data_IF_519744446212
#
_entry.id   IF_519744446212
#
_cell.length_a   1.000
_cell.length_b   1.000
_cell.length_c   1.000
_cell.angle_alpha   90.00
_cell.angle_beta   90.00
_cell.angle_gamma   90.00
#
_symmetry.space_group_name_H-M   'P 1'
#
loop_
_entity.id
_entity.type
_entity.pdbx_description
1 polymer ?
#
# COMPACT_ATOMS: atom_id res chain seq x y z
N UNK A 1 15.24 13.82 8.41
CA UNK A 1 14.04 13.33 7.53
C UNK A 1 13.58 12.33 8.97
N UNK A 2 12.12 12.54 8.47
CA UNK A 2 11.48 11.70 9.91
C UNK A 2 11.15 10.48 10.39
N UNK A 3 11.07 9.71 8.93
CA UNK A 3 10.84 8.69 8.40
C UNK A 3 11.85 7.58 8.54
N UNK A 4 13.41 7.65 8.36
CA UNK A 4 14.62 7.35 8.88
C UNK A 4 14.70 7.12 9.64
N UNK A 5 14.80 7.86 10.90
CA UNK A 5 15.23 8.22 12.48
C UNK A 5 14.19 6.76 13.13
N UNK A 6 13.01 6.78 12.19
CA UNK A 6 12.36 5.17 12.94
C UNK A 6 12.70 4.05 12.41
N UNK A 7 12.71 4.27 11.19
CA UNK A 7 13.04 2.99 10.05
C UNK A 7 14.47 2.85 9.93
N UNK A 8 15.07 3.22 10.12
CA UNK A 8 16.89 3.83 10.06
C UNK A 8 17.07 3.98 8.76
N UNK A 9 19.07 3.90 8.44
CA UNK A 9 19.41 4.20 6.97
C UNK A 9 18.89 2.68 5.91
N UNK A 10 18.29 3.04 4.72
CA UNK A 10 18.03 1.71 3.57
C UNK A 10 19.18 0.99 3.26
N UNK A 11 19.32 0.01 2.91
CA UNK A 11 19.86 -0.96 2.73
C UNK A 11 20.78 -0.55 1.22
N UNK A 12 21.93 -0.61 0.25
CA UNK A 12 22.02 -0.61 -1.03
C UNK A 12 21.00 -1.32 -1.64
N UNK A 13 20.67 -2.31 -1.48
CA UNK A 13 19.66 -2.94 -2.51
C UNK A 13 18.15 -2.10 -2.90
N UNK A 14 17.71 -1.44 -1.67
CA UNK A 14 16.70 -0.33 -1.61
C UNK A 14 16.89 1.02 -2.21
N UNK A 15 18.30 1.46 -2.51
CA UNK A 15 18.69 2.66 -2.80
C UNK A 15 18.96 2.28 -4.29
N UNK A 16 18.82 0.53 -4.62
CA UNK A 16 19.07 0.81 -6.13
C UNK A 16 17.65 1.08 -7.24
N UNK A 17 16.91 0.73 -6.32
CA UNK A 17 15.33 0.33 -6.91
C UNK A 17 14.90 1.93 -6.83
N UNK A 18 15.51 2.93 -5.91
CA UNK A 18 15.29 3.84 -6.42
C UNK A 18 15.30 5.10 -7.46
N UNK A 19 14.65 5.44 -8.20
CA UNK A 19 14.74 5.91 -9.85
C UNK A 19 15.42 7.50 -10.08
N UNK A 20 15.06 7.95 -8.53
CA UNK A 20 15.90 9.37 -8.60
C UNK A 20 17.11 9.10 -8.47
N UNK A 21 18.10 9.67 -9.23
CA UNK A 21 20.11 9.60 -8.97
C UNK A 21 19.87 10.87 -7.71
N UNK A 22 19.45 11.62 -8.15
CA UNK A 22 19.32 13.09 -6.88
C UNK A 22 19.27 12.66 -5.44
N UNK A 23 17.76 11.69 -5.34
CA UNK A 23 17.39 11.60 -4.19
C UNK A 23 18.14 10.12 -3.70
N UNK A 24 18.29 9.12 -4.41
CA UNK A 24 19.06 8.36 -3.72
C UNK A 24 20.90 9.25 -3.47
N UNK A 25 21.02 10.12 -4.06
CA UNK A 25 22.63 10.06 -3.56
C UNK A 25 22.51 11.04 -2.11
N UNK A 26 21.33 11.99 -2.04
CA UNK A 26 20.90 12.75 -1.03
C UNK A 26 20.58 11.55 0.31
N UNK A 27 20.14 10.30 -0.17
CA UNK A 27 20.27 9.30 0.98
C UNK A 27 20.64 9.10 1.59
N UNK A 28 22.25 8.56 0.66
CA UNK A 28 23.49 8.11 0.62
C UNK A 28 24.24 8.99 1.46
N UNK A 29 24.19 10.44 1.56
CA UNK A 29 25.13 11.50 2.21
C UNK A 29 24.43 12.07 3.37
N UNK A 30 23.44 11.42 4.20
CA UNK A 30 22.52 11.34 5.60
C UNK A 30 23.58 10.16 6.22
N UNK A 31 23.82 11.25 7.44
CA UNK A 31 24.09 10.06 9.03
C UNK A 31 23.67 8.51 8.66
N UNK A 32 24.09 7.74 9.02
CA UNK A 32 23.62 6.34 9.23
C UNK A 32 22.77 6.44 10.64
N UNK A 33 22.01 5.72 10.23
CA UNK A 33 20.25 5.35 11.39
C UNK A 33 20.27 4.07 11.88
N UNK A 34 20.53 3.48 12.77
CA UNK A 34 19.66 2.52 13.52
C UNK A 34 18.02 2.39 13.31
N UNK A 35 17.39 1.28 12.58
CA UNK A 35 16.24 1.33 13.06
C UNK A 35 15.81 0.97 14.80
N UNK A 36 14.76 1.67 14.74
CA UNK A 36 14.56 1.85 16.54
C UNK A 36 13.54 0.69 16.50
N UNK A 37 13.62 0.35 17.89
CA UNK A 37 12.69 -0.68 18.42
C UNK A 37 11.27 -0.12 18.52
N UNK A 38 10.65 -0.78 17.92
CA UNK A 38 9.39 -0.43 17.97
C UNK A 38 8.31 -0.33 19.44
N UNK A 39 8.56 -1.35 20.13
CA UNK A 39 8.37 -1.48 21.34
C UNK A 39 8.37 -0.06 22.22
N UNK A 40 10.06 0.33 22.37
CA UNK A 40 10.28 1.24 22.26
C UNK A 40 9.89 2.44 22.23
N UNK A 41 9.46 2.66 20.56
CA UNK A 41 8.59 3.78 20.34
C UNK A 41 7.19 3.95 20.80
N UNK A 42 6.52 2.33 20.82
CA UNK A 42 4.87 2.45 21.32
C UNK A 42 4.98 1.64 22.98
N UNK A 43 5.45 2.14 23.95
CA UNK A 43 5.21 1.23 25.19
C UNK A 43 4.35 0.70 25.65
N UNK A 44 3.21 1.30 25.50
CA UNK A 44 2.18 0.83 25.78
C UNK A 44 1.23 0.17 24.83
N UNK A 45 1.76 -0.04 23.20
CA UNK A 45 1.05 -1.31 22.49
C UNK A 45 1.48 -2.93 23.04
N UNK A 46 0.39 -3.61 22.51
CA UNK A 46 0.52 -4.99 22.81
C UNK A 46 1.31 -5.60 22.11
N UNK A 47 1.98 -6.59 22.67
CA UNK A 47 3.49 -7.19 21.80
C UNK A 47 3.03 -7.58 19.69
N UNK A 48 1.48 -7.97 19.96
CA UNK A 48 1.52 -8.28 18.31
C UNK A 48 1.24 -6.71 17.24
N UNK A 49 0.55 -6.23 17.95
CA UNK A 49 0.27 -4.86 17.39
C UNK A 49 1.52 -4.50 17.47
N UNK A 50 2.69 -3.77 18.21
CA UNK A 50 4.12 -4.02 17.52
C UNK A 50 4.93 -4.80 16.56
N UNK A 51 4.44 -6.02 16.86
CA UNK A 51 5.16 -6.99 15.87
C UNK A 51 4.37 -6.60 13.95
N UNK A 52 2.61 -6.68 14.09
CA UNK A 52 1.90 -6.16 12.99
C UNK A 52 2.53 -4.80 12.37
N UNK A 53 2.86 -3.82 13.17
CA UNK A 53 3.65 -2.47 12.93
C UNK A 53 5.08 -2.75 12.30
N UNK A 54 5.30 -3.69 12.80
CA UNK A 54 6.68 -3.72 12.50
C UNK A 54 7.30 -4.46 10.67
N UNK A 55 5.92 -5.16 10.61
CA UNK A 55 6.04 -5.84 9.09
C UNK A 55 5.27 -5.24 8.49
N UNK A 56 4.20 -4.15 9.08
CA UNK A 56 3.75 -3.03 7.63
C UNK A 56 4.69 -1.83 7.68
N UNK A 57 5.66 -1.36 8.51
CA UNK A 57 5.99 0.20 8.36
C UNK A 57 7.80 -0.21 7.91
N UNK A 58 7.92 -1.03 7.08
CA UNK A 58 9.33 -1.16 6.24
C UNK A 58 9.03 -0.10 4.78
N UNK A 59 10.39 -0.36 4.82
CA UNK A 59 10.78 0.70 3.76
C UNK A 59 11.31 0.45 2.36
N UNK A 60 11.23 -1.21 2.64
CA UNK A 60 11.20 -1.45 0.91
C UNK A 60 9.27 -2.46 0.89
N UNK A 61 9.20 -1.68 -0.31
CA UNK A 61 7.63 -2.27 -0.54
C UNK A 61 7.27 -3.20 -0.61
N UNK A 62 8.29 -4.51 -1.27
CA UNK A 62 8.30 -5.73 -1.38
C UNK A 62 8.24 -6.29 -0.74
N UNK A 63 8.80 -5.90 0.59
CA UNK A 63 9.06 -6.68 2.21
C UNK A 63 8.19 -6.31 2.80
N UNK A 64 6.97 -5.53 2.60
CA UNK A 64 5.96 -5.57 3.66
C UNK A 64 5.01 -6.34 3.63
N UNK A 65 4.27 -6.72 4.32
CA UNK A 65 2.79 -7.76 4.93
C UNK A 65 2.26 -7.15 3.97
N UNK A 66 1.88 -8.17 3.23
CA UNK A 66 0.33 -8.09 2.26
C UNK A 66 -0.92 -7.75 3.22
N UNK A 67 -2.21 -7.55 2.48
CA UNK A 67 -3.18 -7.16 3.42
C UNK A 67 -3.98 -8.52 3.78
N UNK A 68 -3.44 -9.58 2.83
CA UNK A 68 -3.99 -10.70 3.20
C UNK A 68 -3.44 -11.08 4.27
N UNK A 69 -1.96 -11.19 3.95
CA UNK A 69 -0.96 -12.09 5.34
C UNK A 69 -1.56 -11.35 6.97
N UNK A 70 -1.76 -9.63 6.66
CA UNK A 70 -2.14 -8.81 7.93
C UNK A 70 -3.92 -9.20 8.53
N UNK A 71 -4.65 -9.77 7.39
CA UNK A 71 -5.78 -10.03 8.35
C UNK A 71 -5.73 -11.41 9.06
N UNK A 72 -4.73 -12.52 8.65
CA UNK A 72 -4.35 -13.47 9.48
C UNK A 72 -3.06 -13.13 10.36
N UNK A 73 -2.90 -12.07 10.77
CA UNK A 73 -1.77 -12.35 11.73
C UNK A 73 -2.71 -12.42 13.53
N UNK A 74 -1.95 -12.76 14.07
CA UNK A 74 -2.52 -13.12 15.63
C UNK A 74 -3.18 -11.66 16.70
N UNK A 75 -3.04 -10.53 15.82
CA UNK A 75 -3.34 -9.35 16.39
C UNK A 75 -4.74 -9.29 16.04
N UNK A 76 -5.19 -9.88 14.98
CA UNK A 76 -6.37 -9.46 14.10
C UNK A 76 -7.10 -10.76 14.31
N UNK A 77 -7.03 -11.89 15.25
CA UNK A 77 -7.43 -13.06 15.14
C UNK A 77 -9.04 -13.14 15.48
N UNK A 78 -9.20 -12.47 16.34
CA UNK A 78 -10.67 -12.18 17.18
C UNK A 78 -11.70 -11.90 15.64
N UNK A 79 -11.10 -10.88 14.83
CA UNK A 79 -11.84 -10.46 13.70
C UNK A 79 -11.91 -11.09 12.74
N UNK A 80 -11.01 -12.35 12.50
CA UNK A 80 -10.36 -12.62 11.17
C UNK A 80 -11.38 -13.58 10.71
N UNK A 81 -12.17 -13.77 9.51
CA UNK A 81 -13.34 -14.61 9.18
C UNK A 81 -12.43 -14.96 7.66
N UNK A 82 -12.08 -16.04 7.05
CA UNK A 82 -12.41 -16.22 5.71
C UNK A 82 -13.25 -16.18 4.98
N UNK A 83 -14.26 -16.48 5.05
CA UNK A 83 -15.30 -16.46 4.45
C UNK A 83 -16.18 -15.16 3.86
N UNK A 84 -15.69 -13.99 5.34
CA UNK A 84 -16.07 -12.95 5.02
C UNK A 84 -15.29 -12.04 4.64
N UNK A 85 -14.08 -12.55 4.09
CA UNK A 85 -13.06 -11.60 3.28
C UNK A 85 -12.49 -11.75 1.88
N UNK A 86 -13.88 -12.06 0.98
CA UNK A 86 -13.72 -12.82 -0.47
C UNK A 86 -12.61 -11.34 -1.14
N UNK A 87 -11.61 -12.36 -2.07
CA UNK A 87 -10.84 -11.42 -3.57
C UNK A 87 -11.98 -11.06 -3.73
N UNK A 88 -11.59 -9.75 -4.77
CA UNK A 88 -12.02 -9.22 -5.99
C UNK A 88 -11.75 -9.58 -7.40
N UNK A 89 -12.81 -9.58 -8.30
CA UNK A 89 -11.73 -9.77 -9.56
C UNK A 89 -11.10 -8.71 -9.75
N UNK A 90 -9.86 -8.86 -11.13
CA UNK A 90 -9.49 -7.53 -11.58
C UNK A 90 -10.01 -6.59 -11.73
N UNK A 91 -9.37 -5.61 -11.59
CA UNK A 91 -10.22 -4.04 -12.32
C UNK A 91 -10.08 -3.45 -13.17
N UNK A 92 -10.39 -3.39 -14.44
CA UNK A 92 -9.99 -3.48 -15.60
C UNK A 92 -9.87 -1.37 -15.81
N UNK A 93 -8.34 -1.07 -15.50
CA UNK A 93 -7.81 0.23 -15.30
C UNK A 93 -7.57 0.97 -16.69
N UNK A 94 -7.88 0.05 -18.25
CA UNK A 94 -7.08 0.32 -19.28
C UNK A 94 -7.30 1.69 -19.39
N UNK A 95 -8.66 2.34 -19.39
CA UNK A 95 -9.07 3.64 -19.75
C UNK A 95 -7.95 4.69 -18.44
N UNK A 96 -7.68 4.68 -17.65
CA UNK A 96 -6.32 5.87 -17.20
C UNK A 96 -4.86 6.11 -18.03
N UNK A 97 -4.79 4.59 -19.22
CA UNK A 97 -3.92 4.96 -20.16
C UNK A 97 -4.16 5.65 -21.78
N UNK A 98 -5.76 6.20 -21.63
CA UNK A 98 -6.31 6.55 -22.84
C UNK A 98 -6.19 8.11 -23.41
N UNK A 99 -5.73 8.33 -24.32
CA UNK A 99 -5.54 10.14 -24.42
C UNK A 99 -7.04 10.26 -25.08
N UNK A 100 -8.08 10.91 -24.21
CA UNK A 100 -9.33 11.30 -24.97
C UNK A 100 -9.66 12.36 -24.61
N UNK A 101 -10.56 13.52 -25.62
CA UNK A 101 -10.89 14.37 -25.42
C UNK A 101 -12.33 14.77 -24.49
N UNK A 102 -12.37 15.77 -23.86
CA UNK A 102 -13.54 15.96 -23.19
C UNK A 102 -15.06 15.44 -23.50
N UNK A 103 -15.06 15.36 -24.77
CA UNK A 103 -16.40 15.07 -25.03
C UNK A 103 -16.32 13.27 -25.60
N UNK A 104 -15.46 12.58 -25.65
CA UNK A 104 -14.95 11.01 -25.37
C UNK A 104 -15.35 10.67 -24.24
N UNK A 105 -15.03 11.49 -22.78
CA UNK A 105 -14.71 11.35 -21.26
C UNK A 105 -16.03 11.00 -20.66
N UNK A 106 -16.91 12.26 -21.72
CA UNK A 106 -18.59 12.75 -21.61
C UNK A 106 -19.51 11.60 -22.27
N UNK A 107 -18.68 11.22 -22.75
CA UNK A 107 -19.98 9.94 -23.35
C UNK A 107 -19.69 8.67 -22.93
N UNK A 108 -18.57 8.30 -22.46
CA UNK A 108 -17.98 6.86 -21.93
C UNK A 108 -18.59 6.89 -20.23
N UNK A 109 -18.85 8.60 -19.70
CA UNK A 109 -19.54 8.73 -18.22
C UNK A 109 -20.79 8.20 -18.48
N UNK A 110 -21.52 9.00 -19.62
CA UNK A 110 -22.70 8.83 -19.83
C UNK A 110 -23.59 7.47 -20.28
N UNK A 111 -22.46 6.93 -20.84
CA UNK A 111 -22.65 5.85 -21.10
C UNK A 111 -22.59 4.65 -19.83
N UNK A 112 -21.79 4.91 -18.91
CA UNK A 112 -21.77 4.45 -17.42
C UNK A 112 -23.18 4.63 -16.82
N UNK A 113 -23.47 5.56 -16.82
CA UNK A 113 -24.75 5.72 -16.20
C UNK A 113 -25.90 5.70 -16.75
N UNK A 114 -26.33 5.03 -17.85
CA UNK A 114 -27.11 4.90 -18.42
C UNK A 114 -26.99 3.31 -18.34
N UNK A 115 -25.93 2.69 -18.41
CA UNK A 115 -25.92 1.03 -18.29
C UNK A 115 -25.54 0.28 -16.87
N UNK A 116 -25.42 1.06 -16.04
CA UNK A 116 -25.63 1.38 -14.32
C UNK A 116 -26.44 0.13 -13.68
N UNK A 117 -26.40 -1.22 -13.19
CA UNK A 117 -27.27 -2.02 -12.50
C UNK A 117 -27.15 -1.57 -10.99
N UNK A 118 -28.13 -1.13 -10.36
CA UNK A 118 -28.03 -1.24 -8.95
C UNK A 118 -28.17 -2.11 -8.41
N UNK A 119 -28.59 -3.47 -8.54
CA UNK A 119 -28.70 -4.89 -8.41
C UNK A 119 -27.19 -5.01 -8.72
N UNK A 120 -26.03 -4.96 -9.18
CA UNK A 120 -24.71 -5.23 -9.46
C UNK A 120 -23.99 -4.18 -9.67
N UNK A 121 -23.67 -3.23 -8.42
CA UNK A 121 -23.12 -1.79 -8.70
C UNK A 121 -21.81 -1.83 -9.23
N UNK A 122 -21.26 -3.07 -8.52
CA UNK A 122 -20.11 -3.72 -9.56
C UNK A 122 -19.58 -4.22 -10.83
N UNK A 123 -20.45 -3.97 -11.29
CA UNK A 123 -20.64 -4.03 -12.87
C UNK A 123 -20.47 -3.14 -13.40
N UNK A 124 -19.35 -2.76 -13.95
CA UNK A 124 -19.04 -1.73 -15.16
C UNK A 124 -19.07 -2.16 -16.46
N UNK A 125 -19.53 -1.04 -17.34
CA UNK A 125 -20.13 -1.50 -18.85
C UNK A 125 -18.78 -1.12 -19.57
N UNK A 126 -17.57 -0.64 -19.12
CA UNK A 126 -15.72 -0.61 -19.40
C UNK A 126 -15.34 -1.60 -18.72
#
# INVERSE_FOLDING_TARGET
>A
MKILHVTGTPPSSLLQKMQSKDARSYVQGLPIQKKKNFKEVFPSLDVHAVDLLDSMLLLDPDTRMTAKEGLSHPYLSEFHDPESEPDSPPYDDSFESMELDVGEWSSLIHMEIMTFDPSNPSATAM
#
